data_IF_796104533867
#
_entry.id   IF_796104533867
#
_cell.length_a   1.000
_cell.length_b   1.000
_cell.length_c   1.000
_cell.angle_alpha   90.00
_cell.angle_beta   90.00
_cell.angle_gamma   90.00
#
_symmetry.space_group_name_H-M   'P 1'
#
loop_
_entity.id
_entity.type
_entity.pdbx_description
1 polymer ?
#
# COMPACT_ATOMS: atom_id res chain seq x y z
N UNK A 1 -17.76 3.16 -12.31
CA UNK A 1 -16.59 3.86 -12.42
C UNK A 1 -15.40 3.82 -13.11
N UNK A 2 -14.94 4.91 -12.82
CA UNK A 2 -13.97 4.36 -13.97
C UNK A 2 -12.23 4.30 -12.94
N UNK A 3 -11.17 3.11 -13.22
CA UNK A 3 -10.06 2.73 -12.28
C UNK A 3 -9.67 3.67 -11.33
N UNK A 4 -9.56 4.69 -12.68
CA UNK A 4 -8.31 6.54 -12.07
C UNK A 4 -8.92 6.92 -10.92
N UNK A 5 -10.34 7.11 -10.66
CA UNK A 5 -10.67 7.59 -9.84
C UNK A 5 -10.69 7.07 -8.33
N UNK A 6 -10.82 5.83 -8.21
CA UNK A 6 -10.87 5.42 -7.40
C UNK A 6 -9.29 5.46 -6.24
N UNK A 7 -8.17 5.24 -7.69
CA UNK A 7 -6.95 5.51 -7.40
C UNK A 7 -6.67 6.55 -6.47
N UNK A 8 -7.03 7.74 -7.27
CA UNK A 8 -7.07 9.11 -6.41
C UNK A 8 -7.63 9.44 -5.51
N UNK A 9 -8.70 9.21 -5.16
CA UNK A 9 -9.04 8.77 -3.57
C UNK A 9 -8.68 8.04 -2.69
N UNK A 10 -7.98 7.13 -2.88
CA UNK A 10 -7.38 6.29 -2.20
C UNK A 10 -5.92 6.67 -2.34
N UNK A 11 -5.77 7.62 -2.86
CA UNK A 11 -4.16 8.44 -2.23
C UNK A 11 -4.41 9.37 -1.45
N UNK A 12 -5.45 10.44 -2.08
CA UNK A 12 -6.28 11.50 -0.74
C UNK A 12 -6.15 10.59 0.48
N UNK A 13 -6.94 10.01 0.65
CA UNK A 13 -7.05 9.15 2.04
C UNK A 13 -5.96 9.04 2.18
N UNK A 14 -5.02 8.45 1.76
CA UNK A 14 -3.93 8.09 2.30
C UNK A 14 -2.61 8.98 2.67
N UNK A 15 -2.95 10.51 2.17
CA UNK A 15 -2.15 11.75 2.25
C UNK A 15 -2.42 12.16 3.43
N UNK A 16 -4.06 12.25 4.18
CA UNK A 16 -4.52 12.50 5.18
C UNK A 16 -3.88 12.20 6.37
N UNK A 17 -3.14 10.70 6.13
CA UNK A 17 -2.82 10.47 7.41
C UNK A 17 -1.01 9.95 7.14
N UNK A 18 -0.62 11.28 6.61
CA UNK A 18 0.47 11.20 6.70
C UNK A 18 2.02 10.10 5.73
N UNK A 19 1.37 9.78 4.97
CA UNK A 19 1.45 9.38 3.43
C UNK A 19 2.48 9.96 2.21
N UNK A 20 3.45 9.96 2.04
CA UNK A 20 3.40 10.80 0.84
C UNK A 20 3.27 10.60 -0.40
N UNK A 21 3.18 11.69 -1.11
CA UNK A 21 1.92 11.47 -2.08
C UNK A 21 2.46 10.42 -3.51
N UNK A 22 3.66 9.79 -3.65
CA UNK A 22 4.05 8.78 -4.71
C UNK A 22 3.72 7.65 -3.98
N UNK A 23 4.33 7.58 -2.82
CA UNK A 23 3.84 6.21 -1.59
C UNK A 23 2.34 6.11 -1.65
N UNK A 24 1.91 7.31 -1.22
CA UNK A 24 0.15 6.47 -1.28
C UNK A 24 -0.41 6.54 -2.68
N UNK A 25 0.11 6.98 -3.95
CA UNK A 25 -0.85 6.42 -5.31
C UNK A 25 -0.05 5.09 -5.39
N UNK A 26 1.22 4.58 -5.29
CA UNK A 26 1.70 3.17 -5.21
C UNK A 26 0.75 2.20 -4.31
N UNK A 27 0.35 2.75 -3.20
CA UNK A 27 -0.49 1.86 -2.39
C UNK A 27 -1.93 1.55 -3.18
N UNK A 28 -2.33 3.33 -3.44
CA UNK A 28 -3.62 2.90 -4.02
C UNK A 28 -3.70 2.22 -5.17
N UNK A 29 -2.56 2.01 -6.10
CA UNK A 29 -2.88 1.16 -7.92
C UNK A 29 -2.79 -0.16 -7.16
N UNK A 30 -1.97 -0.61 -5.62
CA UNK A 30 -1.59 -2.18 -5.18
C UNK A 30 -3.16 -2.99 -5.09
N UNK A 31 -4.30 -1.41 -4.29
CA UNK A 31 -5.41 -1.97 -3.85
C UNK A 31 -5.96 -2.67 -4.83
N UNK A 32 -6.05 -1.23 -5.71
CA UNK A 32 -7.28 -1.33 -6.80
C UNK A 32 -6.64 -2.62 -7.72
N UNK A 33 -5.44 -2.69 -8.04
CA UNK A 33 -5.31 -4.11 -8.70
C UNK A 33 -5.36 -5.25 -8.16
N UNK A 34 -5.79 -5.12 -6.92
CA UNK A 34 -5.99 -6.45 -5.57
C UNK A 34 -4.68 -7.18 -5.73
N UNK A 35 -3.58 -6.34 -5.66
CA UNK A 35 -2.47 -7.28 -4.95
C UNK A 35 -2.60 -7.84 -4.15
N UNK A 36 -1.92 -9.36 -3.70
CA UNK A 36 -2.12 -9.97 -2.42
C UNK A 36 -1.18 -9.22 -1.48
N UNK A 37 0.01 -8.56 -2.12
CA UNK A 37 1.36 -7.94 -1.92
C UNK A 37 1.71 -6.79 -2.35
N UNK A 38 2.30 -5.59 -1.13
CA UNK A 38 2.77 -4.38 -1.71
C UNK A 38 4.00 -4.43 -0.76
N UNK A 39 5.00 -4.77 -1.09
CA UNK A 39 6.21 -4.83 -0.91
C UNK A 39 7.24 -3.56 -0.80
N UNK A 40 7.95 -2.80 0.37
CA UNK A 40 8.75 -1.57 0.38
C UNK A 40 9.67 -1.62 1.41
N UNK A 41 10.96 -0.89 0.93
CA UNK A 41 12.10 -1.23 1.69
C UNK A 41 12.09 0.32 2.98
N UNK A 42 11.29 1.28 2.73
CA UNK A 42 11.38 2.51 3.62
C UNK A 42 10.21 2.12 4.89
N UNK A 43 10.84 1.94 5.80
CA UNK A 43 10.54 1.98 7.08
C UNK A 43 9.89 2.55 7.48
N UNK A 44 9.81 3.90 7.06
CA UNK A 44 8.78 4.98 7.56
C UNK A 44 7.77 5.23 6.87
N UNK A 45 7.60 4.21 5.76
CA UNK A 45 6.33 4.31 4.89
C UNK A 45 5.32 3.18 5.14
N UNK A 46 6.12 1.63 5.49
CA UNK A 46 6.18 0.48 6.29
C UNK A 46 5.42 0.51 7.51
N UNK A 47 5.74 1.43 8.59
CA UNK A 47 5.25 1.45 9.85
C UNK A 47 3.96 2.44 9.65
N UNK A 48 3.86 3.49 8.71
CA UNK A 48 2.37 3.95 8.24
C UNK A 48 1.38 3.13 7.55
N UNK A 49 1.95 2.47 6.62
CA UNK A 49 0.99 1.86 5.74
C UNK A 49 0.33 0.22 6.58
N UNK A 50 1.04 0.09 7.79
CA UNK A 50 0.66 -0.88 8.59
C UNK A 50 -0.81 -0.58 9.69
N UNK A 51 -0.74 0.92 9.71
CA UNK A 51 -1.44 1.15 10.43
C UNK A 51 -2.84 1.77 9.72
N UNK A 52 -3.34 1.57 8.95
CA UNK A 52 -4.50 1.85 7.50
C UNK A 52 -5.07 0.67 6.92
N UNK A 53 -5.79 0.82 6.97
CA UNK A 53 -7.05 -0.33 5.80
C UNK A 53 -6.53 -0.83 4.68
N UNK A 54 -5.73 -1.56 4.42
CA UNK A 54 -5.35 -1.67 3.01
C UNK A 54 -6.27 -3.03 2.42
N UNK A 55 -7.17 -3.38 2.58
CA UNK A 55 -8.12 -4.61 1.88
C UNK A 55 -7.27 -5.83 2.18
N UNK A 56 -7.49 -6.70 0.96
CA UNK A 56 -6.54 -7.82 0.61
C UNK A 56 -5.26 -7.37 0.60
N UNK A 57 -4.24 -6.27 -0.05
CA UNK A 57 -3.57 -5.66 0.00
C UNK A 57 -2.71 -5.57 1.28
N UNK A 58 -1.74 -7.02 1.40
CA UNK A 58 -0.89 -7.05 2.50
C UNK A 58 0.90 -5.90 2.52
N UNK A 59 0.78 -5.31 3.29
CA UNK A 59 2.04 -4.07 3.03
C UNK A 59 3.05 -4.67 4.01
N UNK A 60 4.39 -5.10 3.34
CA UNK A 60 5.65 -5.81 3.78
C UNK A 60 6.72 -5.41 3.47
N UNK A 61 7.77 -5.73 4.26
CA UNK A 61 9.14 -5.61 3.70
C UNK A 61 9.34 -6.47 2.98
N UNK A 62 10.84 -6.47 2.10
CA UNK A 62 11.13 -7.51 1.76
C UNK A 62 11.93 -8.89 2.23
N UNK A 63 11.84 -9.21 3.26
CA UNK A 63 12.11 -9.89 4.49
C UNK A 63 11.22 -10.45 5.05
N UNK A 64 10.12 -9.72 5.26
CA UNK A 64 8.93 -10.25 5.66
C UNK A 64 7.68 -11.14 4.37
N UNK A 65 8.55 -10.30 3.18
CA UNK A 65 7.57 -11.25 1.78
C UNK A 65 8.03 -12.55 1.92
N UNK A 66 9.85 -12.35 1.64
CA UNK A 66 10.23 -13.79 2.14
C UNK A 66 10.18 -14.79 2.66
N UNK A 67 9.56 -14.48 3.89
CA UNK A 67 9.16 -15.32 5.18
C UNK A 67 7.59 -15.57 5.15
N UNK A 68 6.62 -14.99 4.38
CA UNK A 68 5.44 -15.55 3.97
C UNK A 68 5.45 -16.35 2.58
N UNK A 69 6.20 -16.29 1.59
CA UNK A 69 6.47 -17.01 0.16
C UNK A 69 7.24 -18.28 0.81
N UNK A 70 7.86 -18.44 1.86
CA UNK A 70 8.74 -19.38 2.05
C UNK A 70 8.45 -20.80 3.51
N UNK A 71 6.92 -20.49 3.46
CA UNK A 71 5.95 -21.22 4.14
C UNK A 71 4.99 -21.93 3.37
#
# INVERSE_FOLDING_TARGET
MSTSIQVEQWAEMFSTVGIKTLDALHLAFSIEAKSDYFCTCDDRFLRRAKTIDTKQTKVVSPLELITELSQ
#
